data_IF_982059396876
#
_entry.id   IF_982059396876
#
_cell.length_a   1.000
_cell.length_b   1.000
_cell.length_c   1.000
_cell.angle_alpha   90.00
_cell.angle_beta   90.00
_cell.angle_gamma   90.00
#
_symmetry.space_group_name_H-M   'P 1'
#
loop_
_entity.id
_entity.type
_entity.pdbx_description
1 polymer ?
#
# COMPACT_ATOMS: atom_id res chain seq x y z
N UNK A 1 -9.87 -8.36 31.56
CA UNK A 1 -9.38 -7.94 30.33
C UNK A 1 -10.13 -6.66 29.94
N UNK A 2 -8.68 -5.79 30.41
CA UNK A 2 -8.52 -3.98 30.02
C UNK A 2 -8.71 -4.21 28.60
N UNK A 3 -9.72 -3.39 27.71
CA UNK A 3 -9.76 -3.12 26.53
C UNK A 3 -9.00 -1.86 26.32
N UNK A 4 -7.92 -1.92 25.34
CA UNK A 4 -7.46 -1.22 25.25
C UNK A 4 -8.25 0.11 24.53
N UNK A 5 -7.93 1.88 24.67
CA UNK A 5 -8.51 2.38 23.63
C UNK A 5 -7.72 2.67 22.72
N UNK A 6 -8.70 2.20 21.51
CA UNK A 6 -8.30 3.00 20.26
C UNK A 6 -8.25 4.04 19.97
N UNK A 7 -7.19 4.63 19.24
CA UNK A 7 -6.74 6.09 18.82
C UNK A 7 -8.15 6.74 18.12
N UNK A 8 -8.92 7.58 18.43
CA UNK A 8 -9.90 7.65 18.03
C UNK A 8 -9.68 8.88 17.13
N UNK A 9 -8.86 8.97 16.30
CA UNK A 9 -8.70 10.62 14.94
C UNK A 9 -9.86 11.08 14.32
N UNK A 10 -10.77 11.60 14.99
CA UNK A 10 -11.66 12.20 13.87
C UNK A 10 -10.82 12.69 12.71
N UNK A 11 -10.80 12.47 11.09
CA UNK A 11 -10.21 12.94 10.04
C UNK A 11 -11.61 13.86 9.80
N UNK A 12 -11.15 15.31 10.02
CA UNK A 12 -12.70 16.45 9.84
C UNK A 12 -11.16 17.05 8.64
N UNK A 13 -11.83 17.19 7.79
CA UNK A 13 -11.23 17.51 6.25
C UNK A 13 -12.04 18.70 5.91
N UNK A 14 -11.63 19.90 6.30
CA UNK A 14 -12.11 21.22 6.07
C UNK A 14 -12.18 21.57 4.69
N UNK A 15 -13.36 22.00 4.24
CA UNK A 15 -13.55 22.92 2.83
C UNK A 15 -12.25 23.72 2.43
N UNK A 16 -11.10 22.93 1.54
CA UNK A 16 -10.13 24.04 0.89
C UNK A 16 -9.84 23.36 -0.42
N UNK A 17 -10.61 24.12 -1.55
CA UNK A 17 -10.05 23.79 -2.79
C UNK A 17 -9.54 23.48 -3.29
N UNK A 18 -8.35 22.28 -4.12
CA UNK A 18 -8.04 22.51 -5.59
C UNK A 18 -8.50 21.55 -5.94
N UNK A 19 -8.87 21.43 -7.44
CA UNK A 19 -9.44 20.03 -8.52
C UNK A 19 -10.32 19.40 -8.24
N UNK A 20 -11.21 19.71 -8.39
CA UNK A 20 -12.52 18.78 -8.65
C UNK A 20 -12.59 17.34 -9.07
N UNK A 21 -12.04 16.57 -8.28
CA UNK A 21 -12.06 15.04 -8.88
C UNK A 21 -14.07 14.09 -8.08
N UNK A 22 -14.60 14.24 -9.05
CA UNK A 22 -16.00 13.88 -8.88
C UNK A 22 -16.55 13.21 -7.82
N UNK A 23 -16.88 13.49 -6.67
CA UNK A 23 -16.80 12.61 -5.40
C UNK A 23 -18.21 12.39 -6.66
N UNK A 24 -18.75 10.91 -6.46
CA UNK A 24 -20.25 10.44 -6.47
C UNK A 24 -20.98 10.68 -5.60
N UNK A 25 -21.95 11.68 -5.68
CA UNK A 25 -23.32 12.44 -4.93
C UNK A 25 -23.58 11.87 -4.06
N UNK A 26 -23.29 10.59 -3.47
CA UNK A 26 -23.40 9.46 -2.11
C UNK A 26 -22.38 9.90 -1.60
N UNK A 27 -21.04 10.82 -1.90
CA UNK A 27 -19.92 10.15 -0.79
C UNK A 27 -19.72 9.22 0.02
N UNK A 28 -18.32 9.05 0.61
CA UNK A 28 -17.61 7.94 1.11
C UNK A 28 -16.07 8.23 1.07
N UNK A 29 -15.45 7.18 1.67
CA UNK A 29 -14.04 6.71 1.47
C UNK A 29 -13.37 6.55 0.49
N UNK A 30 -12.59 7.01 -0.70
CA UNK A 30 -12.36 6.83 -1.73
C UNK A 30 -10.61 6.77 -1.78
N UNK A 31 -10.08 5.58 -2.32
CA UNK A 31 -8.86 5.70 -2.66
C UNK A 31 -8.00 5.14 -3.74
N UNK A 32 -7.48 6.47 -4.17
CA UNK A 32 -6.61 6.23 -4.97
C UNK A 32 -5.56 5.10 -5.32
N UNK A 33 -5.83 4.89 -7.11
CA UNK A 33 -4.74 3.42 -6.98
C UNK A 33 -3.77 4.37 -8.32
N UNK A 34 -2.36 4.13 -7.77
CA UNK A 34 -1.19 4.86 -8.70
C UNK A 34 -1.00 3.56 -9.63
N UNK A 35 -1.46 2.62 -9.32
CA UNK A 35 -1.53 1.68 -11.06
C UNK A 35 -2.99 0.77 -10.78
N UNK A 36 -3.79 0.55 -11.71
CA UNK A 36 -4.86 -0.32 -11.82
C UNK A 36 -4.81 -1.55 -11.83
N UNK A 37 -3.30 -2.31 -12.71
CA UNK A 37 -3.19 -3.23 -13.26
C UNK A 37 -4.03 -3.80 -14.30
N UNK A 38 -4.91 -4.78 -14.00
CA UNK A 38 -6.34 -4.78 -15.37
C UNK A 38 -7.69 -4.37 -14.33
N UNK A 39 -7.56 -3.37 -13.96
CA UNK A 39 -8.90 -2.67 -12.99
C UNK A 39 -9.21 -1.63 -13.83
N UNK A 40 -10.70 -2.10 -14.09
CA UNK A 40 -11.76 -0.78 -14.82
C UNK A 40 -11.23 0.85 -14.33
N UNK A 41 -11.27 0.93 -12.82
CA UNK A 41 -11.31 1.98 -12.27
C UNK A 41 -9.93 2.19 -11.27
N UNK A 42 -9.56 3.65 -11.81
CA UNK A 42 -8.23 3.73 -10.60
C UNK A 42 -8.89 4.70 -8.95
N UNK A 43 -9.78 4.31 -8.79
CA UNK A 43 -10.02 4.13 -7.20
C UNK A 43 -11.00 3.10 -6.75
N UNK A 44 -10.67 3.02 -5.54
CA UNK A 44 -11.46 2.02 -5.13
C UNK A 44 -12.56 2.81 -3.92
N UNK A 45 -14.00 2.52 -3.61
CA UNK A 45 -14.81 3.67 -2.73
C UNK A 45 -15.64 2.34 -2.09
N UNK A 46 -15.59 3.05 -0.56
CA UNK A 46 -16.17 2.12 0.29
C UNK A 46 -17.34 3.59 0.64
N UNK A 47 -18.67 3.43 0.50
CA UNK A 47 -19.66 3.95 0.63
C UNK A 47 -20.42 3.94 2.17
N UNK A 48 -20.18 2.71 3.03
CA UNK A 48 -20.48 2.75 4.30
C UNK A 48 -19.57 1.41 4.90
N UNK A 49 -19.20 1.72 6.42
CA UNK A 49 -18.89 0.22 6.96
C UNK A 49 -17.78 0.86 8.14
N UNK A 50 -17.40 0.15 8.30
CA UNK A 50 -15.96 0.19 9.54
C UNK A 50 -15.13 -0.35 9.23
N UNK A 51 -14.55 -0.27 7.87
CA UNK A 51 -13.13 -0.97 7.77
C UNK A 51 -11.86 -0.55 8.07
N UNK A 52 -11.02 -1.30 8.65
CA UNK A 52 -9.62 -1.49 8.84
C UNK A 52 -8.74 -0.86 8.08
N UNK A 53 -7.73 -0.42 8.13
CA UNK A 53 -6.84 0.35 7.10
C UNK A 53 -6.09 -0.90 6.52
N UNK A 54 -6.01 -2.06 6.98
CA UNK A 54 -5.26 -3.49 6.35
C UNK A 54 -6.69 -3.69 5.67
N UNK A 55 -7.54 -4.35 6.08
CA UNK A 55 -9.02 -4.66 5.36
C UNK A 55 -8.60 -3.74 3.84
N UNK A 56 -8.31 -3.18 4.45
CA UNK A 56 -8.75 -1.31 2.62
C UNK A 56 -7.71 -2.22 2.31
N UNK A 57 -6.48 -2.07 2.52
CA UNK A 57 -5.14 -2.67 2.24
C UNK A 57 -5.14 -4.43 1.23
N UNK A 58 -5.71 -4.96 2.00
CA UNK A 58 -5.91 -6.36 1.45
C UNK A 58 -7.03 -6.08 0.27
N UNK A 59 -7.70 -5.94 0.16
CA UNK A 59 -9.17 -5.83 -0.78
C UNK A 59 -8.16 -5.47 -2.21
N UNK A 60 -7.23 -4.44 -1.37
CA UNK A 60 -7.15 -3.33 -2.94
C UNK A 60 -6.02 -4.28 -3.34
N UNK A 61 -5.05 -4.97 -2.60
CA UNK A 61 -4.04 -5.29 -3.39
C UNK A 61 -4.35 -7.07 -4.28
N UNK A 62 -5.24 -7.66 -3.46
CA UNK A 62 -5.96 -8.77 -4.00
C UNK A 62 -6.26 -8.48 -5.48
N UNK A 63 -7.18 -7.40 -5.70
CA UNK A 63 -8.00 -6.96 -7.04
C UNK A 63 -6.82 -6.12 -7.75
N UNK A 64 -5.39 -5.60 -7.49
CA UNK A 64 -4.27 -5.38 -8.97
C UNK A 64 -3.23 -6.65 -8.24
N UNK A 65 -3.57 -7.84 -8.15
CA UNK A 65 -2.26 -8.75 -7.58
C UNK A 65 -1.43 -8.65 -7.11
N UNK A 66 -1.37 -7.96 -6.57
CA UNK A 66 0.03 -7.66 -5.26
C UNK A 66 -0.11 -9.47 -4.37
N UNK A 67 0.78 -10.00 -4.18
CA UNK A 67 0.50 -11.14 -3.25
C UNK A 67 1.02 -10.74 -2.08
N UNK A 68 0.01 -11.93 -0.94
CA UNK A 68 0.64 -11.59 0.42
C UNK A 68 1.83 -11.35 0.77
N UNK A 69 3.29 -11.79 0.47
CA UNK A 69 4.23 -11.47 0.30
C UNK A 69 4.66 -9.96 0.58
N UNK A 70 4.00 -8.97 -0.35
CA UNK A 70 4.44 -7.94 -0.66
C UNK A 70 3.80 -6.81 -0.27
N UNK A 71 2.50 -7.98 0.76
CA UNK A 71 1.53 -6.37 0.90
C UNK A 71 1.85 -5.39 2.26
N UNK A 72 2.63 -6.18 2.42
CA UNK A 72 3.04 -5.33 4.00
C UNK A 72 3.72 -4.51 3.59
N UNK A 73 4.50 -4.25 2.57
CA UNK A 73 5.16 -2.97 2.22
C UNK A 73 3.96 -1.78 2.02
N UNK A 74 3.31 -2.36 2.07
CA UNK A 74 1.98 -0.62 1.39
C UNK A 74 1.56 -0.50 2.51
N UNK A 75 0.58 0.94 2.27
CA UNK A 75 -0.10 1.32 3.25
C UNK A 75 -0.89 2.31 3.00
N UNK A 76 -2.02 3.26 3.22
CA UNK A 76 -2.66 4.31 3.48
C UNK A 76 -2.05 5.58 3.89
N UNK A 77 -2.34 5.93 2.67
CA UNK A 77 -1.51 7.51 3.15
C UNK A 77 -3.16 8.85 2.85
N UNK A 78 -2.84 9.63 3.86
CA UNK A 78 -3.29 10.72 3.11
C UNK A 78 -2.83 12.34 3.00
N UNK A 79 -3.10 12.46 1.57
CA UNK A 79 -2.47 13.82 0.60
C UNK A 79 -2.74 14.90 1.91
N UNK A 80 -3.94 15.29 2.46
CA UNK A 80 -4.29 16.64 2.41
C UNK A 80 -3.60 16.49 4.14
N UNK A 81 -3.36 15.58 4.42
CA UNK A 81 -3.27 15.89 6.40
C UNK A 81 -1.65 15.17 6.43
N UNK A 82 -1.02 14.75 5.21
CA UNK A 82 0.24 14.02 5.30
C UNK A 82 0.87 13.32 6.03
N UNK A 83 -0.38 12.94 6.28
CA UNK A 83 -0.40 11.49 7.30
C UNK A 83 -0.33 9.83 6.91
N UNK A 84 0.71 8.93 7.41
CA UNK A 84 0.19 7.29 6.75
C UNK A 84 -0.86 7.09 8.24
N UNK A 85 -1.71 6.04 8.06
CA UNK A 85 -2.56 5.05 9.07
C UNK A 85 -2.04 4.11 9.13
N UNK A 86 -2.04 3.95 10.70
CA UNK A 86 -1.25 2.46 11.06
C UNK A 86 -2.55 1.16 10.71
N UNK A 87 -2.23 -0.24 10.40
CA UNK A 87 -2.77 -1.15 10.00
C UNK A 87 -3.91 -1.31 10.32
N UNK A 88 -4.19 -1.32 12.00
CA UNK A 88 -5.19 -1.09 12.65
C UNK A 88 -5.89 0.14 12.76
N UNK A 89 -5.81 1.29 12.41
CA UNK A 89 -6.88 2.14 12.31
C UNK A 89 -8.45 2.16 11.61
N UNK A 90 -9.38 1.69 12.09
CA UNK A 90 -10.77 1.75 11.55
C UNK A 90 -11.40 3.35 11.09
N UNK A 91 -11.84 2.69 9.69
CA UNK A 91 -12.54 4.28 9.35
C UNK A 91 -14.04 4.10 9.50
N UNK A 92 -14.52 5.13 9.91
CA UNK A 92 -16.27 5.26 10.05
C UNK A 92 -16.62 5.48 8.69
N UNK A 93 -17.06 5.11 7.85
CA UNK A 93 -17.20 5.47 6.52
C UNK A 93 -18.55 5.27 6.37
N UNK A 94 -19.28 6.53 5.57
CA UNK A 94 -21.00 7.01 5.76
C UNK A 94 -20.90 8.23 4.83
N UNK A 95 -22.28 7.87 3.81
CA UNK A 95 -22.25 8.92 2.71
C UNK A 95 -22.26 10.27 2.88
N UNK A 96 -21.68 10.74 3.99
CA UNK A 96 -21.40 12.34 4.45
C UNK A 96 -20.19 12.68 4.50
N UNK A 97 -18.84 11.46 4.74
CA UNK A 97 -18.01 11.49 4.59
C UNK A 97 -17.41 11.79 2.69
N UNK A 98 -16.20 12.68 2.75
CA UNK A 98 -15.63 13.08 1.67
C UNK A 98 -13.87 12.78 1.86
N UNK A 99 -13.70 11.41 1.85
CA UNK A 99 -12.41 11.40 2.14
C UNK A 99 -11.42 10.55 0.86
N UNK A 100 -10.50 11.14 0.43
CA UNK A 100 -9.75 10.40 -0.53
C UNK A 100 -7.97 10.65 -0.11
N UNK A 101 -7.41 8.88 0.06
CA UNK A 101 -6.41 8.59 0.45
C UNK A 101 -5.93 7.76 -0.30
N UNK A 102 -4.64 7.85 -0.72
CA UNK A 102 -3.47 6.81 -1.63
C UNK A 102 -3.03 6.04 -1.03
N UNK A 103 -3.44 4.44 -1.77
CA UNK A 103 -2.67 3.38 -1.42
C UNK A 103 -1.06 3.39 -1.81
N UNK A 104 -0.25 3.36 -0.78
CA UNK A 104 1.02 3.73 -1.59
C UNK A 104 1.86 2.39 -1.04
N UNK A 105 3.28 2.24 -1.63
CA UNK A 105 4.41 1.68 -0.83
C UNK A 105 5.25 2.61 -0.05
N UNK A 106 4.76 1.85 1.27
CA UNK A 106 5.95 2.74 2.80
C UNK A 106 6.40 2.72 3.10
N UNK A 107 7.08 1.06 3.15
CA UNK A 107 8.64 0.77 3.29
C UNK A 107 9.27 0.03 1.75
N UNK A 108 10.39 1.15 1.79
CA UNK A 108 11.13 0.93 0.49
C UNK A 108 12.49 0.21 0.87
N UNK A 109 13.29 -0.54 0.36
CA UNK A 109 14.32 -0.91 0.26
C UNK A 109 15.43 -0.31 -0.97
N UNK A 110 16.54 0.43 -0.64
CA UNK A 110 17.78 1.12 -2.02
C UNK A 110 17.98 -0.18 -2.52
N UNK A 111 18.86 -0.27 -3.40
CA UNK A 111 18.98 -1.92 -3.92
C UNK A 111 18.84 -2.83 -4.08
N UNK A 112 17.22 -3.05 -3.63
CA UNK A 112 16.40 -3.79 -3.76
C UNK A 112 16.27 -5.09 -5.07
N UNK A 113 16.63 -3.55 -6.57
CA UNK A 113 17.22 -4.42 -8.08
C UNK A 113 18.58 -4.81 -8.05
N UNK A 114 19.73 -4.79 -7.36
CA UNK A 114 21.06 -4.88 -7.21
C UNK A 114 21.71 -4.40 -8.34
N UNK A 115 21.39 -3.92 -8.76
CA UNK A 115 22.21 -3.00 -9.95
C UNK A 115 23.18 -2.01 -9.61
N UNK A 116 23.45 -1.64 -8.52
CA UNK A 116 24.13 -0.81 -7.93
C UNK A 116 24.97 -1.17 -7.08
N UNK A 117 26.53 -1.66 -8.26
CA UNK A 117 27.75 -1.98 -7.32
C UNK A 117 28.48 -1.77 -5.96
N UNK A 118 28.04 -0.05 -5.75
CA UNK A 118 28.44 0.57 -4.60
C UNK A 118 27.50 0.43 -3.64
N UNK A 119 26.20 -0.31 -3.36
CA UNK A 119 25.29 -0.37 -2.25
C UNK A 119 25.52 -2.05 -2.33
N UNK A 120 24.73 -2.86 -0.98
CA UNK A 120 24.85 -3.77 -0.79
C UNK A 120 22.89 -4.25 -1.41
N UNK A 121 22.52 -5.51 -2.36
CA UNK A 121 21.78 -5.87 -2.69
C UNK A 121 21.05 -6.34 -1.79
N UNK A 122 19.76 -6.36 -1.75
CA UNK A 122 18.56 -6.60 -0.70
C UNK A 122 17.80 -7.26 -1.33
N UNK A 123 17.53 -8.90 -0.75
CA UNK A 123 16.78 -10.28 -0.72
C UNK A 123 16.03 -10.69 -0.04
N UNK A 124 15.04 -11.81 0.41
CA UNK A 124 13.82 -12.30 0.55
C UNK A 124 14.64 -13.54 0.79
N UNK A 125 15.16 -13.80 2.64
CA UNK A 125 15.62 -15.00 2.81
C UNK A 125 15.31 -16.33 1.87
N UNK A 126 15.94 -17.28 1.68
CA UNK A 126 15.68 -18.58 0.96
C UNK A 126 15.85 -19.42 2.23
N UNK A 127 14.69 -20.58 2.81
CA UNK A 127 14.91 -21.62 3.61
C UNK A 127 15.80 -22.72 2.89
N UNK A 128 17.06 -22.54 3.86
CA UNK A 128 18.25 -23.85 3.70
C UNK A 128 17.15 -25.02 3.15
N UNK A 129 17.81 -25.93 2.05
CA UNK A 129 17.92 -27.07 1.80
C UNK A 129 18.53 -28.17 2.35
N UNK A 130 18.14 -28.78 3.26
CA UNK A 130 19.21 -30.17 3.81
C UNK A 130 20.34 -30.50 2.98
N UNK A 131 19.92 -30.74 1.55
CA UNK A 131 20.96 -31.98 0.81
C UNK A 131 21.56 -30.83 -0.09
N UNK A 132 22.11 -29.49 0.20
CA UNK A 132 23.42 -28.78 -0.74
C UNK A 132 24.88 -28.59 -0.07
N UNK A 133 25.54 -29.54 -0.58
CA UNK A 133 26.64 -29.29 0.31
C UNK A 133 27.86 -27.70 -0.83
N UNK A 134 26.92 -26.98 -1.29
CA UNK A 134 27.23 -26.13 -2.25
C UNK A 134 27.34 -24.77 -1.60
N UNK A 135 28.54 -24.26 -0.89
CA UNK A 135 28.41 -23.48 0.10
C UNK A 135 28.84 -22.17 -0.63
N UNK A 136 29.47 -22.09 -1.93
CA UNK A 136 30.35 -21.04 -2.53
C UNK A 136 29.68 -20.34 -3.59
N UNK A 137 28.16 -20.83 -4.21
CA UNK A 137 27.21 -20.19 -5.41
C UNK A 137 26.20 -19.57 -4.78
N UNK A 138 25.30 -20.07 -3.43
CA UNK A 138 24.31 -19.69 -2.77
C UNK A 138 24.15 -18.18 -2.34
N UNK A 139 24.88 -18.09 -1.37
CA UNK A 139 25.29 -16.26 -0.73
C UNK A 139 24.91 -15.23 -1.86
N UNK A 140 24.35 -15.55 -2.82
CA UNK A 140 23.49 -14.53 -3.48
C UNK A 140 22.12 -14.86 -4.31
N UNK A 141 21.83 -15.53 -4.30
CA UNK A 141 20.57 -15.95 -4.37
C UNK A 141 19.27 -15.84 -3.32
N UNK A 142 19.16 -14.81 -3.47
CA UNK A 142 17.52 -14.73 -2.46
C UNK A 142 16.65 -14.24 -3.62
N UNK A 143 15.49 -14.62 -2.97
CA UNK A 143 14.01 -13.96 -3.25
C UNK A 143 14.24 -12.81 -3.77
N UNK A 144 13.62 -12.15 -5.00
CA UNK A 144 13.28 -10.97 -5.23
C UNK A 144 12.05 -10.31 -4.21
N UNK A 145 12.69 -9.17 -3.83
CA UNK A 145 11.45 -8.54 -2.71
C UNK A 145 10.48 -8.06 -3.19
N UNK A 146 10.10 -7.81 -4.78
CA UNK A 146 9.08 -6.94 -4.88
C UNK A 146 8.34 -8.22 -6.29
N UNK A 147 7.08 -8.33 -6.44
CA UNK A 147 6.55 -9.44 -7.11
C UNK A 147 5.98 -8.76 -8.36
N UNK A 148 5.40 -8.93 -9.55
CA UNK A 148 5.23 -7.91 -10.96
C UNK A 148 4.76 -7.14 -10.20
N UNK A 149 3.40 -7.40 -10.03
CA UNK A 149 1.97 -6.16 -9.28
C UNK A 149 2.87 -5.33 -8.87
N UNK A 150 3.98 -5.67 -7.37
CA UNK A 150 4.43 -4.70 -6.64
C UNK A 150 5.48 -3.49 -7.43
N UNK A 151 6.19 -4.21 -8.35
CA UNK A 151 7.17 -3.37 -8.85
C UNK A 151 5.87 -2.97 -10.04
N UNK A 152 5.34 -2.70 -10.94
CA UNK A 152 4.54 -2.26 -11.72
C UNK A 152 4.06 -0.71 -10.93
N UNK A 153 3.26 -1.20 -9.83
CA UNK A 153 3.02 -0.05 -9.18
C UNK A 153 3.88 0.64 -8.39
N UNK A 154 4.85 0.23 -8.12
CA UNK A 154 6.02 1.17 -7.67
C UNK A 154 6.95 1.96 -8.87
N UNK A 155 6.86 1.90 -9.97
CA UNK A 155 6.81 2.45 -10.74
C UNK A 155 5.77 3.58 -11.13
N UNK A 156 4.93 3.57 -10.97
CA UNK A 156 3.80 4.35 -11.36
C UNK A 156 3.36 5.38 -10.45
N UNK A 157 3.75 4.95 -8.73
CA UNK A 157 3.46 4.88 -7.47
C UNK A 157 4.72 6.83 -7.91
N UNK A 158 5.96 6.29 -8.31
CA UNK A 158 7.08 7.21 -8.30
C UNK A 158 7.22 8.49 -9.55
N UNK A 159 6.43 7.77 -10.93
CA UNK A 159 6.12 8.70 -11.96
C UNK A 159 5.15 9.14 -11.67
N UNK A 160 4.56 9.30 -10.84
CA UNK A 160 3.20 10.70 -10.54
C UNK A 160 4.32 11.83 -9.65
N UNK A 161 5.61 11.09 -8.89
CA UNK A 161 6.13 12.55 -8.00
C UNK A 161 7.48 13.21 -8.68
N UNK A 162 7.61 12.52 -10.51
CA UNK A 162 8.53 12.77 -10.86
C UNK A 162 8.43 14.40 -12.46
#
# INVERSE_FOLDING_TARGET
>A
MSMMPLCHFAIKHSESGMEREHFSPAGGLRVFLHWKGEAEEQYQTYIKGTPCAEEICIDIAQKIGITPTCFSLFALYDPEANLWFPPNYVFYVDSDIKVTLHFRMRYYFRNWHGTNDKEPAIYRSIPRSADSEDRSYRSEQGNAILDKSSFSYLFEQVWHFF
#
